data_IF_970387237051
#
_entry.id   IF_970387237051
#
_cell.length_a   1.000
_cell.length_b   1.000
_cell.length_c   1.000
_cell.angle_alpha   90.00
_cell.angle_beta   90.00
_cell.angle_gamma   90.00
#
_symmetry.space_group_name_H-M   'P 1'
#
loop_
_entity.id
_entity.type
_entity.pdbx_description
1 polymer ?
#
# COMPACT_ATOMS: atom_id res chain seq x y z
N UNK A 1 12.81 1.82 5.37
CA UNK A 1 12.45 1.43 3.89
C UNK A 1 11.94 2.45 2.93
N UNK A 2 12.04 2.27 1.83
CA UNK A 2 11.67 3.32 0.16
C UNK A 2 10.54 3.45 0.07
N UNK A 3 9.64 4.38 0.01
CA UNK A 3 8.70 4.12 -0.92
C UNK A 3 9.16 5.10 -2.10
N UNK A 4 8.75 4.30 -3.43
CA UNK A 4 9.26 5.33 -4.21
C UNK A 4 7.56 5.48 -5.35
N UNK A 5 8.11 6.38 -5.93
CA UNK A 5 6.84 6.91 -7.20
C UNK A 5 7.65 6.28 -8.61
N UNK A 6 6.48 5.97 -9.13
CA UNK A 6 6.51 5.27 -10.45
C UNK A 6 5.88 6.25 -11.76
N UNK A 7 5.29 7.61 -11.56
CA UNK A 7 4.65 8.45 -12.17
C UNK A 7 4.57 9.83 -11.76
N UNK A 8 4.52 10.58 -12.15
CA UNK A 8 4.12 12.08 -11.41
C UNK A 8 2.36 12.57 -11.92
N UNK A 9 2.12 12.31 -10.42
CA UNK A 9 0.76 11.54 -10.32
C UNK A 9 -0.19 10.53 -10.53
N UNK A 10 -1.22 10.26 -10.94
CA UNK A 10 -1.98 9.17 -10.90
C UNK A 10 -3.49 9.13 -11.58
N UNK A 11 -3.11 8.55 -12.97
CA UNK A 11 -4.94 8.32 -13.82
C UNK A 11 -5.96 7.75 -12.88
N UNK A 12 -5.76 6.47 -11.78
CA UNK A 12 -6.63 6.09 -11.70
C UNK A 12 -7.85 7.15 -10.60
N UNK A 13 -7.46 7.89 -9.74
CA UNK A 13 -8.66 8.66 -9.31
C UNK A 13 -9.39 8.25 -8.13
N UNK A 14 -8.58 7.74 -7.37
CA UNK A 14 -8.94 6.78 -6.02
C UNK A 14 -8.86 8.10 -5.39
N UNK A 15 -10.53 8.25 -4.49
CA UNK A 15 -10.68 9.01 -3.77
C UNK A 15 -10.09 9.54 -2.50
N UNK A 16 -9.58 9.18 -2.18
CA UNK A 16 -8.72 8.57 -0.67
C UNK A 16 -7.04 9.29 -1.30
N UNK A 17 -7.08 9.12 -2.40
CA UNK A 17 -5.82 9.29 -2.85
C UNK A 17 -4.93 11.23 -3.37
N UNK A 18 -4.38 11.50 -3.06
CA UNK A 18 -4.04 12.92 -3.38
C UNK A 18 -3.34 12.92 -5.25
N UNK A 19 -2.33 11.78 -5.04
CA UNK A 19 -1.96 11.51 -6.47
C UNK A 19 -2.93 11.05 -7.50
N UNK A 20 -4.30 11.02 -7.14
CA UNK A 20 -5.41 10.73 -7.66
C UNK A 20 -5.77 12.02 -8.17
N UNK A 21 -6.30 13.13 -7.17
CA UNK A 21 -6.72 14.10 -7.48
C UNK A 21 -6.02 15.04 -8.39
N UNK A 22 -4.77 14.74 -8.36
CA UNK A 22 -3.84 15.66 -9.23
C UNK A 22 -4.18 15.13 -10.53
N UNK A 23 -4.24 13.89 -10.96
CA UNK A 23 -4.54 13.43 -12.13
C UNK A 23 -3.35 13.12 -12.42
N UNK A 24 -2.88 12.62 -14.17
CA UNK A 24 -1.47 12.51 -14.29
C UNK A 24 -1.06 13.11 -15.38
N UNK A 25 0.50 13.58 -14.54
CA UNK A 25 1.58 14.33 -15.82
C UNK A 25 1.94 13.75 -16.77
N UNK A 26 2.61 12.52 -15.95
CA UNK A 26 3.74 11.59 -16.79
C UNK A 26 4.15 10.63 -16.00
N UNK A 27 4.37 9.38 -17.37
CA UNK A 27 5.03 8.63 -16.58
C UNK A 27 6.72 9.10 -16.07
N UNK A 28 7.29 8.10 -15.11
CA UNK A 28 8.55 8.32 -14.85
C UNK A 28 9.31 7.40 -15.63
N UNK A 29 10.37 7.82 -16.11
CA UNK A 29 11.98 7.38 -16.98
C UNK A 29 12.58 6.39 -15.65
N UNK A 30 13.23 5.28 -16.31
CA UNK A 30 14.06 4.30 -15.35
C UNK A 30 15.25 5.12 -14.26
N UNK A 31 15.08 6.46 -15.05
CA UNK A 31 16.34 7.15 -14.26
C UNK A 31 16.21 8.08 -13.22
N UNK A 32 14.74 8.44 -13.67
CA UNK A 32 14.10 9.13 -12.48
C UNK A 32 13.42 8.26 -11.05
N UNK A 33 13.15 6.81 -11.47
CA UNK A 33 12.79 6.12 -10.60
C UNK A 33 14.04 5.67 -9.71
N UNK A 34 14.92 4.74 -10.32
CA UNK A 34 16.09 5.04 -9.39
C UNK A 34 17.25 5.52 -9.07
N UNK A 35 16.97 6.99 -9.93
CA UNK A 35 17.27 8.35 -9.23
C UNK A 35 16.65 9.16 -7.45
N UNK A 36 15.29 8.47 -7.64
CA UNK A 36 14.57 8.70 -6.33
C UNK A 36 15.49 8.19 -4.91
N UNK A 37 16.05 6.44 -5.48
CA UNK A 37 16.89 5.61 -4.15
C UNK A 37 18.78 6.89 -3.91
N UNK A 38 18.84 6.60 -5.24
CA UNK A 38 20.21 7.72 -4.95
C UNK A 38 19.76 8.75 -4.06
N UNK A 39 18.61 9.12 -4.32
CA UNK A 39 18.69 11.04 -3.36
C UNK A 39 18.69 10.56 -1.99
N UNK A 40 17.53 9.73 -1.98
CA UNK A 40 17.29 9.23 -0.55
C UNK A 40 18.87 8.64 0.80
N UNK A 41 19.38 7.77 -0.36
CA UNK A 41 20.16 6.93 0.13
C UNK A 41 21.64 8.01 0.93
N UNK A 42 21.85 9.82 0.24
CA UNK A 42 23.07 10.81 0.28
C UNK A 42 22.14 11.07 2.04
N UNK A 43 20.85 11.05 2.33
CA UNK A 43 20.65 11.69 3.43
C UNK A 43 20.06 10.79 4.58
N UNK A 44 19.92 9.15 4.22
CA UNK A 44 19.97 8.07 4.93
C UNK A 44 20.80 7.93 5.62
N UNK A 45 20.27 7.85 6.95
CA UNK A 45 21.05 7.60 8.63
C UNK A 45 21.55 6.34 8.66
N UNK A 46 21.10 5.25 7.72
CA UNK A 46 21.03 3.73 7.98
C UNK A 46 20.80 2.99 6.45
N UNK A 47 20.77 1.81 6.46
CA UNK A 47 20.48 1.26 5.22
C UNK A 47 18.95 0.81 4.52
N UNK A 48 18.96 1.05 3.43
CA UNK A 48 17.82 0.99 3.04
C UNK A 48 17.67 -0.54 2.24
N UNK A 49 17.05 -1.34 3.17
CA UNK A 49 16.82 -3.00 2.87
C UNK A 49 15.76 -3.19 1.80
N UNK A 50 14.62 -2.23 2.06
CA UNK A 50 13.19 -2.66 1.21
C UNK A 50 13.08 -1.41 0.54
N UNK A 51 12.27 -1.40 -0.67
CA UNK A 51 12.15 -1.01 -1.40
C UNK A 51 10.20 -1.27 -1.78
N UNK A 52 9.52 -0.08 -1.76
CA UNK A 52 7.80 -0.45 -2.41
C UNK A 52 7.81 0.82 -2.93
N UNK A 53 6.83 0.15 -4.28
CA UNK A 53 6.53 1.18 -5.46
C UNK A 53 5.24 1.20 -4.63
N UNK A 54 4.80 2.39 -3.81
CA UNK A 54 3.40 2.61 -2.80
C UNK A 54 3.47 4.41 -2.92
N UNK A 55 4.38 5.09 -3.44
CA UNK A 55 4.28 6.59 -3.25
C UNK A 55 3.25 6.83 -4.71
N UNK A 56 3.79 7.85 -5.41
CA UNK A 56 2.88 8.31 -6.68
C UNK A 56 2.91 7.77 -7.75
N UNK A 57 1.90 7.48 -8.60
CA UNK A 57 1.24 7.00 -9.17
C UNK A 57 0.61 5.15 -9.38
N UNK A 58 0.26 4.67 -10.46
CA UNK A 58 0.02 3.32 -10.86
C UNK A 58 1.17 2.46 -11.32
N UNK A 59 2.07 1.80 -10.56
CA UNK A 59 3.00 0.82 -11.03
C UNK A 59 3.05 0.24 -12.15
N UNK A 60 1.80 -0.32 -12.87
CA UNK A 60 1.59 -1.53 -13.66
C UNK A 60 0.90 -0.56 -14.53
N UNK A 61 0.95 0.73 -14.73
CA UNK A 61 0.81 1.45 -15.75
C UNK A 61 1.93 2.26 -16.27
N UNK A 62 2.78 1.91 -15.56
CA UNK A 62 4.52 2.41 -16.46
C UNK A 62 5.06 1.13 -15.88
N UNK A 63 4.40 -0.21 -16.43
CA UNK A 63 5.32 -1.63 -16.00
C UNK A 63 6.86 -1.63 -16.89
N UNK A 64 7.09 -1.67 -17.97
CA UNK A 64 8.22 -1.83 -18.63
C UNK A 64 9.48 -0.89 -17.97
N UNK A 65 9.44 0.53 -17.43
CA UNK A 65 10.10 1.37 -16.14
C UNK A 65 10.26 0.89 -15.36
N UNK A 66 9.25 0.00 -14.59
CA UNK A 66 9.06 0.14 -13.14
C UNK A 66 10.02 -1.55 -13.05
N UNK A 67 9.59 -2.10 -13.94
CA UNK A 67 10.26 -3.79 -13.94
C UNK A 67 11.57 -3.41 -14.01
N UNK A 68 11.86 -2.45 -14.80
CA UNK A 68 13.53 -2.15 -15.48
C UNK A 68 14.13 -1.54 -14.38
N UNK A 69 13.99 -1.10 -13.71
CA UNK A 69 13.98 -0.19 -12.48
C UNK A 69 14.49 -1.05 -11.32
N UNK A 70 13.77 -1.81 -11.17
CA UNK A 70 13.56 -3.14 -10.05
C UNK A 70 14.96 -4.09 -10.67
N UNK A 71 15.05 -4.33 -11.53
CA UNK A 71 16.12 -5.07 -12.02
C UNK A 71 17.67 -4.04 -11.43
N UNK A 72 17.50 -3.22 -11.89
CA UNK A 72 18.76 -2.17 -11.82
C UNK A 72 18.60 -2.11 -9.94
N UNK A 73 17.95 -1.70 -9.20
CA UNK A 73 17.67 -1.83 -7.69
C UNK A 73 18.47 -3.19 -7.20
N UNK A 74 18.12 -4.20 -8.23
CA UNK A 74 18.63 -5.27 -7.86
C UNK A 74 19.58 -5.84 -7.80
N UNK A 75 20.41 -5.43 -9.20
CA UNK A 75 21.58 -5.59 -9.55
C UNK A 75 22.94 -4.98 -8.96
N UNK A 76 22.66 -3.62 -9.25
CA UNK A 76 23.32 -2.41 -9.15
C UNK A 76 23.42 -1.82 -7.51
N UNK A 77 22.26 -1.17 -6.94
CA UNK A 77 22.06 -1.34 -5.70
C UNK A 77 21.65 -2.55 -4.69
N UNK A 78 22.01 -3.65 -4.90
CA UNK A 78 21.87 -5.15 -3.92
C UNK A 78 20.85 -5.14 -3.23
N UNK A 79 19.89 -4.55 -3.39
CA UNK A 79 18.24 -4.86 -2.74
C UNK A 79 17.52 -6.15 -2.83
N UNK A 80 17.93 -7.13 -2.12
CA UNK A 80 17.46 -8.22 -2.49
C UNK A 80 16.25 -8.45 -3.15
N UNK A 81 15.76 -9.10 -4.84
CA UNK A 81 14.73 -9.01 -5.17
C UNK A 81 13.27 -9.47 -4.65
N UNK A 82 12.97 -10.20 -3.41
CA UNK A 82 12.17 -10.29 -2.18
C UNK A 82 12.19 -8.57 -1.30
N UNK A 83 12.64 -8.10 -1.72
CA UNK A 83 12.41 -7.16 -0.66
C UNK A 83 12.07 -5.86 -1.52
N UNK A 84 11.80 -5.91 -2.79
CA UNK A 84 11.04 -5.00 -3.66
C UNK A 84 9.92 -5.48 -3.59
N UNK A 85 8.87 -4.55 -3.17
CA UNK A 85 7.39 -4.77 -3.58
C UNK A 85 6.81 -3.51 -4.58
N UNK A 86 5.69 -4.11 -5.36
CA UNK A 86 5.51 -3.58 -6.57
C UNK A 86 3.88 -3.83 -6.18
N UNK A 87 3.00 -2.48 -5.51
CA UNK A 87 1.56 -2.24 -5.08
C UNK A 87 0.93 -2.03 -6.60
N UNK A 88 -0.32 -2.39 -6.75
CA UNK A 88 -1.20 -2.01 -8.01
C UNK A 88 -2.33 -1.88 -6.87
N UNK A 89 -3.26 -0.68 -7.84
CA UNK A 89 -4.83 -0.84 -7.39
C UNK A 89 -5.29 -1.46 -8.16
N UNK A 90 -5.39 -2.76 -8.73
CA UNK A 90 -5.29 -4.09 -9.29
C UNK A 90 -6.04 -4.06 -10.98
N UNK A 91 -4.93 -3.74 -11.56
CA UNK A 91 -4.59 -3.95 -13.42
C UNK A 91 -4.46 -5.45 -13.19
N UNK A 92 -5.90 -6.30 -13.42
CA UNK A 92 -6.05 -7.55 -13.35
C UNK A 92 -5.10 -7.94 -14.79
N UNK A 93 -5.51 -7.96 -15.77
CA UNK A 93 -4.33 -8.04 -17.30
C UNK A 93 -2.86 -7.88 -17.13
N UNK A 94 -2.22 -6.80 -16.44
CA UNK A 94 -0.77 -6.57 -15.83
C UNK A 94 -0.40 -7.15 -14.88
N UNK A 95 -0.99 -7.71 -13.40
CA UNK A 95 -0.62 -8.71 -12.72
C UNK A 95 -0.69 -10.28 -13.12
N UNK A 96 -1.66 -10.93 -14.47
CA UNK A 96 -1.33 -11.60 -15.18
C UNK A 96 -0.28 -11.60 -15.59
N UNK A 97 0.11 -10.26 -17.04
CA UNK A 97 1.85 -10.28 -17.33
C UNK A 97 2.70 -10.64 -16.50
N UNK A 98 3.09 -10.01 -15.46
CA UNK A 98 3.89 -9.83 -14.38
C UNK A 98 3.90 -11.11 -13.82
N UNK A 99 3.23 -12.04 -13.82
CA UNK A 99 3.12 -13.49 -13.04
C UNK A 99 3.54 -14.44 -14.62
N UNK A 100 3.08 -14.43 -15.49
CA UNK A 100 3.52 -14.87 -17.00
C UNK A 100 4.72 -14.64 -16.99
N UNK A 101 5.48 -13.49 -16.81
CA UNK A 101 6.70 -12.99 -17.43
C UNK A 101 7.47 -13.93 -15.97
N UNK A 102 7.24 -14.08 -14.98
CA UNK A 102 7.82 -14.77 -13.63
C UNK A 102 8.69 -13.98 -13.54
N UNK A 103 8.82 -12.89 -12.74
CA UNK A 103 9.74 -11.82 -12.30
C UNK A 103 9.73 -12.09 -10.85
N UNK A 104 11.00 -11.96 -10.09
CA UNK A 104 11.52 -12.64 -8.75
C UNK A 104 11.01 -10.93 -7.60
N UNK A 105 10.47 -10.64 -7.67
CA UNK A 105 10.03 -9.63 -7.04
C UNK A 105 8.66 -9.75 -6.14
N UNK A 106 8.49 -9.29 -5.47
CA UNK A 106 6.71 -9.43 -4.51
C UNK A 106 6.15 -8.50 -5.17
N UNK A 107 4.65 -9.28 -5.38
CA UNK A 107 3.40 -8.28 -5.53
C UNK A 107 2.41 -8.04 -4.22
N UNK A 108 1.90 -6.90 -4.21
CA UNK A 108 0.58 -6.53 -3.71
C UNK A 108 -0.50 -5.63 -4.01
N UNK A 109 -1.42 -6.33 -3.81
CA UNK A 109 -3.02 -5.48 -4.14
C UNK A 109 -3.49 -4.60 -3.13
N UNK A 110 -3.25 -3.57 -3.84
CA UNK A 110 -4.50 -2.30 -3.22
C UNK A 110 -6.23 -2.73 -3.51
N UNK A 111 -6.72 -3.40 -2.35
CA UNK A 111 -8.31 -4.56 -2.34
C UNK A 111 -9.40 -2.87 -2.04
N UNK A 112 -9.12 -2.48 -0.95
CA UNK A 112 -9.99 -1.27 -0.01
C UNK A 112 -11.17 -1.86 -0.56
N UNK A 113 -12.57 -2.40 -0.30
CA UNK A 113 -12.99 -2.44 -0.24
C UNK A 113 -13.72 -3.79 -0.45
N UNK A 114 -14.58 -4.66 0.02
CA UNK A 114 -15.41 -6.46 0.15
C UNK A 114 -16.53 -6.11 -1.34
N UNK A 115 -16.96 -5.16 -1.72
CA UNK A 115 -18.22 -5.45 -2.59
C UNK A 115 -17.73 -4.24 -3.39
N UNK A 116 -18.17 -4.90 -5.04
CA UNK A 116 -17.82 -3.46 -6.01
C UNK A 116 -18.74 -2.50 -6.02
N UNK A 117 -19.41 -2.02 -5.35
CA UNK A 117 -20.06 -0.76 -5.25
C UNK A 117 -19.26 0.45 -4.33
N UNK A 118 -18.62 -0.59 -3.20
CA UNK A 118 -17.86 0.17 -2.29
C UNK A 118 -16.62 0.17 -2.98
N UNK A 119 -15.87 -0.90 -3.75
CA UNK A 119 -14.55 -0.33 -4.62
C UNK A 119 -14.36 0.45 -5.38
N UNK A 120 -16.04 0.34 -6.39
CA UNK A 120 -16.55 1.49 -7.56
C UNK A 120 -16.06 2.71 -7.57
N UNK A 121 -16.76 2.95 -5.70
CA UNK A 121 -17.05 4.01 -5.79
C UNK A 121 -15.39 4.81 -5.06
N UNK A 122 -14.81 4.01 -4.47
CA UNK A 122 -13.85 4.71 -3.63
C UNK A 122 -12.48 4.51 -4.74
N UNK A 123 -12.35 3.58 -5.76
CA UNK A 123 -11.62 2.77 -6.44
C UNK A 123 -11.77 3.19 -7.55
N UNK A 124 -11.73 4.29 -8.83
CA UNK A 124 -12.67 4.00 -10.10
C UNK A 124 -12.18 2.39 -11.04
N UNK A 125 -10.94 2.07 -10.69
CA UNK A 125 -10.11 1.08 -11.44
C UNK A 125 -11.20 -0.55 -11.62
N UNK A 126 -12.23 -0.38 -10.35
CA UNK A 126 -12.92 -1.47 -10.34
C UNK A 126 -13.78 -1.43 -10.98
N UNK A 127 -13.86 -0.43 -11.96
CA UNK A 127 -15.43 -0.34 -12.87
C UNK A 127 -14.89 -1.20 -14.56
N UNK A 128 -13.56 -1.36 -14.15
CA UNK A 128 -12.83 -1.88 -15.66
C UNK A 128 -12.31 -3.28 -14.92
N UNK A 129 -11.98 -3.81 -13.89
CA UNK A 129 -11.74 -4.90 -13.15
C UNK A 129 -12.58 -4.65 -11.98
N UNK A 130 -13.65 -5.97 -11.83
CA UNK A 130 -14.35 -5.76 -10.76
C UNK A 130 -13.53 -6.88 -9.71
N UNK A 131 -14.06 -6.78 -8.67
CA UNK A 131 -13.53 -7.34 -7.45
C UNK A 131 -12.95 -9.20 -7.90
N UNK A 132 -14.13 -9.79 -8.46
CA UNK A 132 -13.71 -11.37 -8.82
C UNK A 132 -12.79 -11.39 -9.98
N UNK A 133 -12.62 -10.10 -10.77
CA UNK A 133 -11.34 -10.33 -11.75
C UNK A 133 -10.25 -10.15 -10.91
N UNK A 134 -10.20 -9.02 -9.90
CA UNK A 134 -8.99 -8.74 -9.58
C UNK A 134 -8.87 -10.22 -8.74
N UNK A 135 -9.38 -10.58 -8.19
CA UNK A 135 -9.00 -12.21 -7.15
C UNK A 135 -8.82 -13.35 -7.72
N UNK A 136 -9.57 -13.33 -9.03
CA UNK A 136 -8.61 -14.42 -9.85
C UNK A 136 -7.21 -13.73 -10.25
N UNK A 137 -6.40 -12.96 -10.85
CA UNK A 137 -5.40 -12.77 -11.20
C UNK A 137 -4.61 -12.84 -10.27
N UNK A 138 -4.94 -12.45 -8.50
CA UNK A 138 -4.42 -12.61 -7.43
C UNK A 138 -4.20 -14.01 -7.10
N UNK A 139 -4.72 -14.94 -7.12
CA UNK A 139 -5.11 -16.52 -7.51
C UNK A 139 -4.16 -16.94 -7.79
N UNK A 140 -3.88 -16.76 -9.34
CA UNK A 140 -3.01 -16.94 -10.38
C UNK A 140 -1.19 -16.85 -10.06
N UNK A 141 -1.38 -15.70 -9.67
CA UNK A 141 -0.39 -15.32 -9.01
C UNK A 141 0.08 -15.88 -8.11
N UNK A 142 -0.06 -16.43 -7.21
CA UNK A 142 -0.07 -17.22 -6.16
C UNK A 142 0.02 -19.25 -6.45
N UNK A 143 -0.61 -19.02 -7.25
CA UNK A 143 -0.82 -20.77 -7.79
C UNK A 143 0.57 -21.00 -8.52
N UNK A 144 0.95 -19.82 -9.56
CA UNK A 144 2.49 -19.82 -10.88
C UNK A 144 3.84 -19.73 -9.72
N UNK A 145 3.98 -18.74 -8.81
CA UNK A 145 4.98 -18.25 -7.98
C UNK A 145 5.11 -18.69 -6.73
N UNK A 146 4.39 -19.38 -6.40
CA UNK A 146 3.83 -20.48 -4.74
C UNK A 146 4.00 -19.45 -4.09
N UNK A 147 4.17 -18.09 -4.43
CA UNK A 147 4.42 -17.28 -2.86
C UNK A 147 3.11 -16.56 -2.68
N UNK A 148 2.78 -16.33 -1.63
CA UNK A 148 1.89 -15.35 -0.72
C UNK A 148 1.31 -14.04 -1.45
N UNK A 149 0.33 -13.07 -1.95
CA UNK A 149 0.16 -12.15 -2.65
C UNK A 149 -0.06 -11.29 -1.26
N UNK A 150 0.20 -10.21 -1.14
CA UNK A 150 -0.09 -9.22 -0.54
C UNK A 150 -1.30 -8.18 -0.74
N UNK A 151 -2.64 -8.27 0.06
CA UNK A 151 -3.38 -7.48 0.23
C UNK A 151 -3.81 -6.21 0.80
N UNK A 152 -3.96 -5.17 0.75
CA UNK A 152 -3.74 -3.69 1.56
C UNK A 152 -5.14 -3.67 1.64
N UNK A 153 -5.51 -3.63 2.94
CA UNK A 153 -6.88 -3.17 3.11
C UNK A 153 -6.87 -1.68 3.94
N UNK A 154 -6.76 -0.54 3.12
CA UNK A 154 -7.07 1.19 3.97
C UNK A 154 -8.74 1.23 4.69
N UNK A 155 -8.54 1.35 6.29
CA UNK A 155 -9.72 1.70 6.73
C UNK A 155 -9.60 2.72 7.01
N UNK A 156 -11.39 3.28 6.21
CA UNK A 156 -11.76 4.27 6.20
C UNK A 156 -12.68 4.45 6.59
N UNK A 157 -13.48 5.77 7.33
CA UNK A 157 -14.53 6.24 8.36
C UNK A 157 -15.87 5.51 7.54
N UNK A 158 -16.79 4.88 8.49
CA UNK A 158 -18.27 4.36 7.84
C UNK A 158 -18.25 4.24 6.37
N UNK A 159 -17.50 3.71 5.56
CA UNK A 159 -17.19 3.43 4.14
C UNK A 159 -16.43 2.21 4.22
N UNK A 160 -15.63 0.93 4.99
CA UNK A 160 -15.24 -0.09 4.66
C UNK A 160 -14.90 -0.85 5.83
N UNK A 161 -15.09 -0.05 7.00
CA UNK A 161 -14.60 -0.26 8.27
C UNK A 161 -15.90 -0.82 9.16
N UNK A 162 -16.44 -1.99 8.84
CA UNK A 162 -17.23 -2.34 9.68
C UNK A 162 -17.16 -4.37 10.06
N UNK A 163 -17.29 -4.48 10.95
CA UNK A 163 -17.28 -5.96 11.30
C UNK A 163 -18.01 -6.97 10.34
N UNK A 164 -18.80 -6.35 9.70
CA UNK A 164 -19.60 -6.94 8.50
C UNK A 164 -18.20 -7.09 7.02
N UNK A 165 -17.77 -5.98 6.86
CA UNK A 165 -16.52 -5.89 5.85
C UNK A 165 -15.93 -7.05 6.09
N UNK A 166 -15.16 -7.31 7.81
CA UNK A 166 -14.15 -7.72 7.98
C UNK A 166 -14.21 -9.31 7.63
N UNK A 167 -15.95 -9.97 8.04
CA UNK A 167 -16.19 -10.89 7.86
C UNK A 167 -16.13 -11.76 6.32
N UNK A 168 -16.68 -10.31 5.29
CA UNK A 168 -16.53 -10.36 3.77
C UNK A 168 -15.53 -10.73 3.35
N UNK A 169 -14.37 -9.59 3.56
CA UNK A 169 -12.95 -9.72 3.45
C UNK A 169 -12.22 -11.51 3.70
N UNK A 170 -12.42 -11.90 5.07
CA UNK A 170 -11.95 -13.03 5.18
C UNK A 170 -12.67 -14.07 3.99
N UNK A 171 -13.74 -14.02 3.80
CA UNK A 171 -14.61 -14.98 2.65
C UNK A 171 -14.17 -14.71 1.50
N UNK A 172 -14.01 -13.36 0.79
CA UNK A 172 -13.16 -13.23 -0.51
C UNK A 172 -11.73 -13.92 -0.60
N UNK A 173 -11.43 -13.90 0.47
CA UNK A 173 -9.87 -14.43 0.35
C UNK A 173 -9.54 -15.75 1.03
N UNK A 174 -10.52 -16.27 1.33
CA UNK A 174 -10.39 -17.80 1.66
C UNK A 174 -9.32 -18.67 0.88
N UNK A 175 -9.82 -19.03 -0.18
CA UNK A 175 -9.03 -19.62 -1.09
C UNK A 175 -7.43 -18.98 -1.41
N UNK A 176 -7.21 -17.99 -1.17
CA UNK A 176 -6.14 -16.97 -1.58
C UNK A 176 -5.05 -16.79 -0.68
N UNK A 177 -3.83 -17.91 -1.15
CA UNK A 177 -2.75 -17.90 -0.56
C UNK A 177 -2.05 -16.31 0.20
N UNK A 178 -2.69 -15.33 0.70
CA UNK A 178 -2.05 -14.03 0.61
C UNK A 178 -2.07 -13.73 2.50
N UNK A 179 -1.45 -12.65 2.14
CA UNK A 179 -1.03 -11.52 3.81
C UNK A 179 -1.76 -10.52 3.59
N UNK A 180 -2.43 -9.97 4.63
CA UNK A 180 -3.51 -8.95 4.54
C UNK A 180 -2.83 -7.94 5.39
N UNK A 181 -2.59 -6.96 4.91
CA UNK A 181 -2.08 -5.95 5.77
C UNK A 181 -3.23 -4.20 5.62
N UNK A 182 -4.04 -4.94 6.70
CA UNK A 182 -5.01 -3.46 7.48
C UNK A 182 -4.03 -2.08 8.27
N UNK A 183 -4.65 -0.95 7.59
CA UNK A 183 -3.54 -0.24 7.85
C UNK A 183 -4.76 0.93 8.12
N UNK A 184 -4.88 2.14 9.12
CA UNK A 184 -5.43 3.09 9.06
C UNK A 184 -4.92 4.42 7.90
N UNK A 185 -6.51 4.83 7.11
CA UNK A 185 -5.65 6.21 6.23
C UNK A 185 -5.66 7.25 7.23
N UNK A 186 -4.11 7.19 6.40
CA UNK A 186 -3.96 9.02 6.98
C UNK A 186 -4.15 10.48 6.06
N UNK A 187 -5.01 11.20 6.45
CA UNK A 187 -4.87 12.69 5.95
C UNK A 187 -4.00 13.49 4.94
N UNK A 188 -3.82 13.59 4.51
CA UNK A 188 -2.62 14.35 4.12
C UNK A 188 -3.30 16.15 4.46
N UNK A 189 -2.30 16.76 4.50
CA UNK A 189 -2.50 18.53 4.61
C UNK A 189 -2.85 19.02 3.52
N UNK A 190 -3.01 18.12 2.05
CA UNK A 190 -2.85 19.07 0.90
C UNK A 190 -4.38 18.19 0.56
N UNK A 191 -4.91 17.04 1.46
CA UNK A 191 -6.53 16.87 1.22
C UNK A 191 -7.18 17.26 2.14
N UNK A 192 -6.30 18.51 3.78
CA UNK A 192 -7.73 19.48 4.36
C UNK A 192 -7.57 20.29 3.87
N UNK A 193 -6.54 21.55 3.09
CA UNK A 193 -6.44 22.65 1.98
C UNK A 193 -7.27 22.83 1.29
N UNK A 194 -8.37 21.99 0.84
CA UNK A 194 -9.43 22.48 -0.29
C UNK A 194 -10.43 23.50 0.37
N UNK A 195 -9.78 24.45 -0.72
CA UNK A 195 -11.13 25.66 -0.29
C UNK A 195 -12.14 25.35 -0.61
N UNK A 196 -13.22 26.10 -0.12
CA UNK A 196 -14.75 25.87 -0.64
C UNK A 196 -14.66 26.02 -1.88
N UNK A 197 -14.92 24.69 -2.89
CA UNK A 197 -15.38 25.04 -4.26
C UNK A 197 -14.43 23.84 -5.37
N UNK A 198 -13.98 22.89 -4.81
CA UNK A 198 -13.38 21.72 -5.53
C UNK A 198 -13.13 20.48 -4.60
N UNK A 199 -14.90 19.68 -4.31
CA UNK A 199 -15.16 18.84 -3.89
C UNK A 199 -14.50 17.25 -4.29
N UNK A 200 -13.59 17.37 -4.54
CA UNK A 200 -12.90 16.27 -5.27
C UNK A 200 -11.67 15.65 -4.61
N UNK A 201 -11.34 14.97 -3.23
CA UNK A 201 -10.23 14.52 -2.21
C UNK A 201 -10.36 14.33 -1.02
N UNK A 202 -11.60 15.01 -0.22
CA UNK A 202 -11.35 15.24 1.19
C UNK A 202 -12.71 15.13 1.64
N UNK A 203 -13.22 14.15 1.70
CA UNK A 203 -14.48 13.46 2.11
C UNK A 203 -14.07 11.98 3.45
N UNK A 204 -13.17 11.37 2.44
CA UNK A 204 -12.41 10.44 3.73
C UNK A 204 -12.02 10.61 4.69
N UNK A 205 -12.43 9.75 6.09
CA UNK A 205 -11.20 9.97 7.36
C UNK A 205 -10.89 8.91 7.86
N UNK A 206 -10.05 8.68 8.82
CA UNK A 206 -9.73 8.06 9.62
C UNK A 206 -10.70 7.08 10.20
N UNK A 207 -10.92 5.97 10.02
CA UNK A 207 -11.71 5.31 11.42
C UNK A 207 -10.98 5.55 12.82
N UNK A 208 -12.17 5.64 13.35
CA UNK A 208 -11.42 5.25 14.78
C UNK A 208 -10.45 3.98 15.32
N UNK A 209 -10.27 4.62 16.28
CA UNK A 209 -8.76 3.64 17.09
C UNK A 209 -9.63 1.94 17.40
N UNK A 210 -10.75 2.29 17.82
CA UNK A 210 -12.02 1.39 18.62
C UNK A 210 -12.51 0.87 17.20
N UNK A 211 -12.97 1.49 16.30
CA UNK A 211 -13.23 0.77 14.97
C UNK A 211 -12.15 -0.40 14.51
N UNK A 212 -11.26 0.33 14.30
CA UNK A 212 -9.42 -0.13 13.67
C UNK A 212 -9.34 -1.57 14.70
N UNK A 213 -9.35 -1.38 15.81
CA UNK A 213 -9.24 -2.41 16.84
C UNK A 213 -9.93 -3.31 16.94
N UNK A 214 -11.69 -3.19 17.24
CA UNK A 214 -12.24 -4.39 16.63
C UNK A 214 -12.41 -4.83 15.08
N UNK A 215 -12.04 -4.27 14.57
CA UNK A 215 -11.40 -4.70 12.91
C UNK A 215 -10.63 -5.87 12.88
N UNK A 216 -9.22 -5.57 13.25
CA UNK A 216 -8.16 -6.27 13.57
C UNK A 216 -8.31 -7.27 14.50
N UNK A 217 -9.31 -7.28 15.41
CA UNK A 217 -9.63 -8.63 16.39
C UNK A 217 -10.45 -9.28 15.75
N UNK A 218 -11.04 -9.19 14.69
CA UNK A 218 -12.03 -9.80 14.14
C UNK A 218 -11.43 -10.99 13.03
N UNK A 219 -10.68 -9.77 12.25
CA UNK A 219 -8.87 -10.55 11.06
C UNK A 219 -8.49 -11.43 11.75
N UNK A 220 -8.60 -11.73 12.99
CA UNK A 220 -7.50 -12.37 13.96
C UNK A 220 -8.59 -14.03 14.52
N UNK A 221 -9.65 -13.45 15.24
CA UNK A 221 -10.07 -14.56 16.01
C UNK A 221 -10.61 -15.82 15.02
N UNK A 222 -10.20 -15.73 13.84
CA UNK A 222 -10.17 -17.16 12.99
C UNK A 222 -8.60 -17.71 12.74
N UNK A 223 -7.64 -17.12 12.82
CA UNK A 223 -6.42 -17.37 12.77
C UNK A 223 -5.41 -17.86 13.98
N UNK A 224 -6.28 -18.64 14.79
CA UNK A 224 -5.75 -19.64 16.09
C UNK A 224 -5.42 -20.87 14.83
N UNK A 225 -5.79 -20.77 13.70
CA UNK A 225 -5.42 -21.86 12.71
C UNK A 225 -4.33 -21.37 11.32
N UNK A 226 -3.47 -20.18 12.02
CA UNK A 226 -1.94 -19.95 10.85
C UNK A 226 -2.19 -19.21 10.26
N UNK A 227 -1.27 -18.11 10.27
CA UNK A 227 -1.01 -16.85 9.57
C UNK A 227 -1.72 -15.39 9.59
N UNK A 228 -1.53 -14.83 10.47
CA UNK A 228 -1.54 -13.38 10.18
C UNK A 228 0.04 -12.29 11.24
N UNK A 229 0.64 -11.68 10.67
CA UNK A 229 1.50 -11.26 11.13
C UNK A 229 1.15 -9.79 11.53
N UNK A 230 1.55 -8.95 12.73
CA UNK A 230 0.79 -7.87 13.13
C UNK A 230 1.77 -6.59 11.98
N UNK A 231 0.98 -6.04 11.33
CA UNK A 231 1.85 -4.54 10.75
C UNK A 231 3.31 -3.83 11.35
N UNK A 232 3.80 -4.07 10.72
CA UNK A 232 5.16 -3.75 10.98
C UNK A 232 5.54 -2.28 11.26
N UNK A 233 4.23 -1.06 11.20
CA UNK A 233 4.04 0.50 11.31
C UNK A 233 3.81 0.44 12.74
N UNK A 234 3.41 -0.42 13.61
CA UNK A 234 3.09 -0.38 15.12
C UNK A 234 4.68 -0.75 16.05
N UNK A 235 5.66 -1.03 15.57
CA UNK A 235 7.26 -0.71 15.80
C UNK A 235 7.66 0.74 15.61
N UNK A 236 6.61 1.65 14.81
CA UNK A 236 7.52 2.68 14.67
C UNK A 236 6.68 3.68 15.42
N UNK A 237 5.64 3.95 16.15
CA UNK A 237 5.02 4.69 17.03
C UNK A 237 5.35 4.48 17.93
N UNK A 238 6.13 3.20 18.87
CA UNK A 238 6.29 3.54 19.76
C UNK A 238 8.33 4.13 20.19
N UNK A 239 8.82 3.67 19.24
CA UNK A 239 9.92 4.30 18.69
C UNK A 239 10.19 5.99 18.38
N UNK A 240 9.11 6.25 18.12
CA UNK A 240 9.12 7.90 17.66
C UNK A 240 8.42 8.86 18.92
N UNK A 241 7.89 8.09 20.07
CA UNK A 241 6.97 8.95 20.66
C UNK A 241 8.78 9.05 21.85
N UNK A 242 9.66 7.98 21.98
CA UNK A 242 10.61 7.82 22.97
C UNK A 242 11.56 8.74 22.51
N UNK A 243 11.53 9.15 21.07
CA UNK A 243 12.79 10.39 20.35
C UNK A 243 12.33 11.91 21.07
N UNK A 244 10.87 11.89 21.21
CA UNK A 244 10.27 13.27 21.10
C UNK A 244 10.55 13.69 22.35
N UNK A 245 11.54 13.29 23.22
CA UNK A 245 11.38 14.09 24.55
C UNK A 245 12.97 14.41 25.02
N UNK A 246 12.80 16.26 25.26
CA UNK A 246 14.28 16.77 25.23
C UNK A 246 14.91 16.65 26.09
N UNK A 247 16.20 16.61 25.72
CA UNK A 247 17.46 16.12 27.34
C UNK A 247 17.48 17.30 28.48
N UNK A 248 16.48 17.98 28.52
CA UNK A 248 16.56 19.01 29.56
C UNK A 248 15.33 18.62 30.51
N UNK A 249 15.39 18.09 31.22
CA UNK A 249 14.97 17.50 32.55
C UNK A 249 15.46 16.40 33.62
N UNK A 250 17.00 16.09 33.85
CA UNK A 250 17.58 15.43 34.33
C UNK A 250 19.00 16.16 35.00
N UNK A 251 18.60 17.27 35.79
CA UNK A 251 19.51 18.10 36.71
C UNK A 251 18.75 18.63 37.65
N UNK A 252 18.42 18.16 38.87
CA UNK A 252 17.61 18.53 39.78
C UNK A 252 16.68 17.20 40.98
N UNK A 253 17.31 16.69 41.58
CA UNK A 253 17.22 15.43 42.65
C UNK A 253 18.62 14.99 43.40
N UNK A 254 19.56 15.89 43.68
CA UNK A 254 20.57 15.53 44.72
C UNK A 254 20.69 16.60 45.28
N UNK A 255 19.58 16.99 46.57
CA UNK A 255 19.52 17.36 47.43
C UNK A 255 19.49 16.54 48.81
#
# INVERSE_FOLDING_TARGET
MLSISAQAGCPLGCTFCVSGAMGLLRDLSVAEIVGQYALVKRVSAGPITHIEFGSMGEPLLNYDAVIRACYLLAEEVRVAPRQILIATSGLAPEIERFTQEGHPFRLAVSLNATTDEIRSRIMPINRQYALARLLDAAQEYTRRTRRRITLKYMLLDGVNDTLADAERLKRLTRDIPCEIEVFPFVPSRASQASSPGNDVGSACRPSSVERTRAFLASMNEETMDGSASPSRQQKGEEDEQRVAMPRHARRDEQG
#
